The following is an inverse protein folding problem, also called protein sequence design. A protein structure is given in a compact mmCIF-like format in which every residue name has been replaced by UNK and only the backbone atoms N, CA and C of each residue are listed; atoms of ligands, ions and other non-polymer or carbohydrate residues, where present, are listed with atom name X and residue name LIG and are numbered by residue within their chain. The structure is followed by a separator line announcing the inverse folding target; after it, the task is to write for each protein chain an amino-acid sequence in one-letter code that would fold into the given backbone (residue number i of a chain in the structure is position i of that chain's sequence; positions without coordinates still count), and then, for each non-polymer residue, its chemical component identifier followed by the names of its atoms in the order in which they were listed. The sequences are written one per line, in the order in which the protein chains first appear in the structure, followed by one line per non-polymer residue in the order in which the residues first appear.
data_IF_762959714579
#
_entry.id   IF_762959714579
#
_cell.length_a   1.000
_cell.length_b   1.000
_cell.length_c   1.000
_cell.angle_alpha   90.00
_cell.angle_beta   90.00
_cell.angle_gamma   90.00
#
_symmetry.space_group_name_H-M   'P 1'
#
loop_
_entity.id
_entity.type
_entity.pdbx_description
1 polymer ?
#
# COMPACT_ATOMS: atom_id res chain seq x y z
N UNK A 1 4.87 -7.50 13.94
CA UNK A 1 5.49 -5.79 14.26
C UNK A 1 4.50 -5.84 15.79
N UNK A 2 5.18 -5.29 16.80
CA UNK A 2 4.25 -4.42 17.34
C UNK A 2 4.13 -3.41 16.53
N UNK A 3 2.53 -2.61 16.90
CA UNK A 3 1.90 -1.82 16.56
C UNK A 3 2.61 -0.53 17.39
N UNK A 4 2.56 0.16 15.85
CA UNK A 4 3.16 1.80 16.03
C UNK A 4 2.13 2.30 16.71
N UNK A 5 2.18 2.65 18.14
CA UNK A 5 1.07 3.66 18.71
C UNK A 5 0.86 4.57 17.48
N UNK A 6 -0.93 4.65 17.62
CA UNK A 6 -1.09 5.81 16.37
C UNK A 6 -0.42 6.87 16.35
N UNK A 7 0.28 7.57 17.04
CA UNK A 7 1.18 8.85 17.31
C UNK A 7 2.12 8.20 16.49
N UNK A 8 3.21 7.45 16.44
CA UNK A 8 4.07 6.61 15.65
C UNK A 8 4.14 6.31 14.01
N UNK A 9 2.99 5.76 14.27
CA UNK A 9 2.00 5.85 12.59
C UNK A 9 2.45 6.92 11.63
N UNK A 10 1.53 8.64 12.98
CA UNK A 10 1.44 9.42 11.84
C UNK A 10 2.92 10.29 11.85
N UNK A 11 3.99 9.85 12.63
CA UNK A 11 5.28 10.65 12.25
C UNK A 11 5.98 10.03 10.69
N UNK A 12 5.68 8.58 10.61
CA UNK A 12 6.39 7.56 9.82
C UNK A 12 5.88 8.12 8.24
N UNK A 13 4.55 8.58 8.62
CA UNK A 13 4.04 8.96 7.36
C UNK A 13 4.21 9.93 6.54
N UNK A 14 5.01 11.26 7.78
CA UNK A 14 5.79 12.71 7.15
C UNK A 14 7.30 11.99 6.27
N UNK A 15 7.71 11.37 6.83
CA UNK A 15 9.32 10.75 6.08
C UNK A 15 8.80 10.53 4.59
N UNK A 16 7.66 10.03 3.70
CA UNK A 16 7.69 9.92 2.44
C UNK A 16 7.46 11.19 1.95
N UNK A 17 7.47 12.34 2.73
CA UNK A 17 7.32 14.06 1.98
C UNK A 17 8.37 14.42 1.97
N UNK A 18 9.47 13.89 3.19
CA UNK A 18 10.52 14.42 3.28
C UNK A 18 12.06 13.75 2.30
N UNK A 19 11.41 12.55 1.50
CA UNK A 19 12.19 11.83 0.10
C UNK A 19 10.89 11.60 -0.89
N UNK A 20 10.25 12.82 -1.55
CA UNK A 20 8.96 12.76 -2.02
C UNK A 20 9.88 12.69 -3.72
N UNK A 21 10.99 13.25 -3.73
CA UNK A 21 11.43 12.98 -4.96
C UNK A 21 12.26 11.55 -5.34
N UNK A 22 12.76 11.30 -4.18
CA UNK A 22 13.15 9.41 -4.44
C UNK A 22 11.98 9.02 -4.53
N UNK A 23 11.23 8.81 -3.74
CA UNK A 23 10.29 8.02 -3.67
C UNK A 23 9.75 8.25 -4.91
N UNK A 24 9.38 9.23 -5.61
CA UNK A 24 8.72 8.97 -7.04
C UNK A 24 9.16 8.27 -7.75
N UNK A 25 10.94 8.58 -7.98
CA UNK A 25 11.79 7.81 -8.98
C UNK A 25 11.76 6.28 -8.62
N UNK A 26 11.65 5.72 -7.40
CA UNK A 26 12.04 4.11 -7.21
C UNK A 26 11.00 3.64 -6.92
N UNK A 27 10.19 3.93 -6.62
CA UNK A 27 8.82 3.35 -6.19
C UNK A 27 7.77 2.68 -7.25
N UNK A 28 8.13 1.53 -7.68
CA UNK A 28 7.41 0.76 -8.61
C UNK A 28 5.80 1.55 -9.09
N UNK A 29 5.26 1.61 -10.11
CA UNK A 29 3.71 1.43 -10.13
C UNK A 29 3.13 -0.23 -10.26
N UNK A 30 1.71 0.10 -9.90
CA UNK A 30 0.86 -1.31 -9.43
C UNK A 30 1.25 -1.59 -11.21
N UNK A 31 0.71 -3.32 -11.35
CA UNK A 31 0.20 -3.65 -12.81
C UNK A 31 -1.17 -3.02 -13.36
N UNK A 32 -1.56 -2.96 -14.08
CA UNK A 32 -2.33 -2.58 -15.34
C UNK A 32 -3.34 -3.90 -14.77
N UNK A 33 -2.94 -4.79 -15.16
CA UNK A 33 -4.03 -6.28 -14.82
C UNK A 33 -5.03 -5.95 -13.23
N UNK A 34 -3.87 -5.57 -11.95
CA UNK A 34 -4.64 -5.55 -11.03
C UNK A 34 -5.80 -4.44 -11.14
N UNK A 35 -5.11 -3.15 -11.78
CA UNK A 35 -5.89 -2.20 -11.68
C UNK A 35 -7.75 -2.64 -12.36
N UNK A 36 -7.10 -2.96 -14.07
CA UNK A 36 -8.35 -3.41 -14.40
C UNK A 36 -9.14 -4.39 -13.52
N UNK A 37 -8.51 -5.36 -12.78
CA UNK A 37 -9.36 -6.45 -12.00
C UNK A 37 -10.30 -5.04 -11.15
N UNK A 38 -9.81 -4.22 -10.56
CA UNK A 38 -10.28 -3.79 -9.44
C UNK A 38 -11.77 -2.85 -10.30
N UNK A 39 -11.20 -2.55 -11.15
CA UNK A 39 -12.07 -1.84 -12.28
C UNK A 39 -13.25 -3.22 -12.32
N UNK A 40 -12.93 -4.41 -12.85
CA UNK A 40 -13.87 -5.11 -13.19
C UNK A 40 -14.58 -5.50 -12.16
N UNK A 41 -14.48 -5.29 -10.65
CA UNK A 41 -15.34 -6.44 -9.90
C UNK A 41 -15.82 -5.03 -9.43
N UNK A 42 -15.16 -3.58 -9.41
CA UNK A 42 -15.98 -2.72 -9.18
C UNK A 42 -17.49 -1.90 -9.92
N UNK A 43 -17.33 -2.59 -11.09
CA UNK A 43 -18.22 -2.42 -12.26
C UNK A 43 -18.29 -1.33 -12.59
N UNK A 44 -16.55 -0.16 -13.25
CA UNK A 44 -16.36 1.03 -13.10
C UNK A 44 -15.83 1.41 -14.35
N UNK A 45 -15.90 2.46 -15.28
CA UNK A 45 -15.27 2.72 -16.49
C UNK A 45 -15.25 4.50 -16.12
N UNK A 46 -14.94 4.86 -17.61
CA UNK A 46 -14.73 5.84 -17.83
C UNK A 46 -15.62 6.84 -17.78
N UNK A 47 -15.33 8.18 -17.08
CA UNK A 47 -16.78 9.07 -16.25
C UNK A 47 -16.66 8.65 -15.18
N UNK A 48 -16.59 7.69 -14.65
CA UNK A 48 -17.39 7.18 -13.00
C UNK A 48 -16.13 7.69 -11.95
N UNK A 49 -16.61 8.23 -10.66
CA UNK A 49 -16.04 9.03 -9.77
C UNK A 49 -15.31 8.06 -8.96
N UNK A 50 -13.90 8.02 -8.55
CA UNK A 50 -13.51 7.90 -7.39
C UNK A 50 -12.36 8.14 -6.73
N UNK A 51 -12.27 8.03 -5.47
CA UNK A 51 -11.44 8.35 -4.45
C UNK A 51 -10.58 7.53 -4.28
N UNK A 52 -8.95 8.02 -4.23
CA UNK A 52 -7.84 6.99 -4.45
C UNK A 52 -7.06 7.98 -2.79
N UNK A 53 -6.73 6.91 -1.51
CA UNK A 53 -6.36 7.18 -0.45
C UNK A 53 -5.48 7.14 -0.16
N UNK A 54 -4.18 8.36 0.16
CA UNK A 54 -2.47 8.27 0.19
C UNK A 54 -2.10 8.19 -1.85
N UNK A 55 -2.16 9.28 -2.44
CA UNK A 55 -2.02 8.74 -4.03
C UNK A 55 -0.59 9.48 -3.99
N UNK A 56 0.42 9.53 -2.94
CA UNK A 56 1.84 9.95 -3.03
C UNK A 56 2.01 10.60 -4.01
N UNK A 57 2.99 10.33 -4.92
CA UNK A 57 3.35 11.09 -5.91
C UNK A 57 2.75 10.99 -7.10
N UNK A 58 1.27 10.26 -7.31
CA UNK A 58 0.42 9.76 -8.52
C UNK A 58 0.60 8.24 -9.10
N UNK A 59 1.38 7.64 -8.53
CA UNK A 59 1.76 6.13 -9.37
C UNK A 59 0.42 5.30 -9.97
N UNK A 60 -0.28 5.32 -8.78
CA UNK A 60 -2.18 4.46 -9.12
C UNK A 60 -2.89 5.96 -9.11
N UNK A 61 -2.87 6.66 -9.15
CA UNK A 61 -3.16 8.11 -9.90
C UNK A 61 -3.16 8.11 -11.34
N UNK A 62 -2.27 8.09 -11.92
CA UNK A 62 -2.04 8.06 -13.39
C UNK A 62 -2.88 6.73 -14.40
N UNK A 63 -2.87 5.66 -13.29
CA UNK A 63 -3.24 4.21 -13.60
C UNK A 63 -4.84 4.91 -14.10
N UNK A 64 -5.42 4.70 -13.43
CA UNK A 64 -6.65 5.10 -12.56
C UNK A 64 -7.25 6.04 -13.68
N UNK A 65 -6.51 7.37 -13.89
CA UNK A 65 -6.44 9.04 -14.89
C UNK A 65 -6.94 8.55 -16.23
N UNK A 66 -5.68 7.41 -16.75
CA UNK A 66 -5.44 6.82 -17.71
C UNK A 66 -7.08 6.09 -18.24
N UNK A 67 -7.80 4.91 -17.44
CA UNK A 67 -8.61 4.62 -17.77
C UNK A 67 -9.83 5.56 -17.72
N UNK A 68 -10.46 7.50 -18.03
CA UNK A 68 -10.92 8.18 -18.04
C UNK A 68 -11.81 8.25 -16.77
N UNK A 69 -11.47 7.67 -15.50
CA UNK A 69 -11.87 7.52 -14.10
C UNK A 69 -12.02 8.99 -13.71
N UNK A 70 -12.82 9.55 -12.98
CA UNK A 70 -12.66 11.22 -12.33
C UNK A 70 -12.23 10.55 -10.79
N UNK A 71 -10.92 11.06 -10.79
CA UNK A 71 -10.23 10.72 -9.70
C UNK A 71 -9.95 12.16 -8.50
N UNK A 72 -10.44 11.67 -7.54
CA UNK A 72 -10.22 12.51 -6.39
C UNK A 72 -8.75 11.99 -5.90
N UNK A 73 -8.08 12.31 -5.17
CA UNK A 73 -6.40 11.84 -5.17
C UNK A 73 -6.62 12.55 -4.02
N UNK A 74 -6.16 11.84 -2.83
CA UNK A 74 -6.40 12.31 -1.34
C UNK A 74 -4.56 11.91 -0.49
N UNK A 75 -4.10 13.04 -0.37
CA UNK A 75 -2.37 12.72 0.02
C UNK A 75 -2.33 13.71 1.01
N UNK A 76 -1.47 13.49 2.14
CA UNK A 76 -1.88 14.54 3.38
C UNK A 76 0.18 15.59 3.15
N UNK A 77 0.70 14.42 2.65
CA UNK A 77 2.13 15.22 2.37
C UNK A 77 2.20 16.13 1.41
N UNK A 78 2.64 17.31 1.56
CA UNK A 78 2.61 18.96 0.52
C UNK A 78 3.53 18.82 -0.80
N UNK A 79 4.69 17.86 -0.35
CA UNK A 79 5.58 17.91 -1.42
C UNK A 79 5.24 16.85 -2.42
N UNK A 80 4.53 15.79 -1.78
CA UNK A 80 4.47 14.10 -2.40
C UNK A 80 3.07 15.06 -3.41
N UNK A 81 2.36 15.37 -2.66
CA UNK A 81 0.79 16.34 -3.85
C UNK A 81 0.92 17.25 -4.59
N UNK A 82 2.60 17.64 -4.39
CA UNK A 82 2.67 18.88 -5.38
C UNK A 82 3.90 17.68 -6.54
N UNK A 83 4.21 17.14 -6.35
CA UNK A 83 4.82 16.24 -6.98
C UNK A 83 3.68 15.54 -8.12
N UNK A 84 2.64 15.06 -7.55
CA UNK A 84 1.75 14.40 -8.32
C UNK A 84 1.04 15.48 -9.12
N UNK A 85 0.86 16.43 -8.87
CA UNK A 85 0.30 17.72 -9.55
C UNK A 85 1.01 18.01 -11.09
N UNK A 86 2.34 17.85 -10.57
CA UNK A 86 3.56 17.88 -12.10
C UNK A 86 2.75 16.57 -12.39
N UNK A 87 2.84 15.50 -12.10
CA UNK A 87 3.65 14.22 -12.77
C UNK A 87 1.69 14.31 -13.38
N UNK A 88 0.87 14.54 -13.04
CA UNK A 88 -0.30 14.38 -13.76
C UNK A 88 -1.07 15.52 -14.60
N UNK A 89 -0.46 16.74 -14.77
CA UNK A 89 -0.56 17.81 -15.55
C UNK A 89 -1.04 17.04 -16.71
N UNK A 90 -2.12 17.75 -17.10
CA UNK A 90 -3.08 17.15 -18.60
C UNK A 90 -3.00 15.54 -18.36
N UNK A 91 -3.12 14.58 -17.36
CA UNK A 91 -3.26 13.18 -17.46
C UNK A 91 -4.53 12.66 -17.35
N UNK A 92 -6.02 13.85 -17.76
CA UNK A 92 -7.33 13.77 -17.14
C UNK A 92 -8.01 14.28 -16.41
N UNK A 93 -8.83 13.87 -15.68
CA UNK A 93 -9.80 14.35 -14.65
C UNK A 93 -9.65 13.73 -13.08
N UNK A 94 -8.12 14.95 -12.79
CA UNK A 94 -7.59 14.34 -11.77
C UNK A 94 -7.71 15.76 -10.69
N UNK A 95 -8.95 15.61 -9.43
CA UNK A 95 -8.87 16.43 -8.82
C UNK A 95 -7.89 15.75 -7.16
N UNK A 96 -7.01 17.19 -6.45
CA UNK A 96 -6.25 16.57 -5.78
C UNK A 96 -6.79 17.27 -4.34
N UNK A 97 -7.00 16.50 -3.14
CA UNK A 97 -7.08 17.14 -1.54
C UNK A 97 -5.57 17.15 -0.67
N UNK A 98 -5.58 17.61 -0.69
CA UNK A 98 -3.92 17.94 0.81
C UNK A 98 -4.75 18.25 1.98
N UNK A 99 -4.96 16.68 2.26
CA UNK A 99 -5.32 16.70 3.90
C UNK A 99 -5.27 14.93 3.69
N UNK A 100 -5.47 14.56 5.56
CA UNK A 100 -5.11 13.10 5.79
C UNK A 100 -6.93 12.74 5.70
N UNK A 101 -7.28 11.26 4.95
CA UNK A 101 -8.20 10.60 4.83
C UNK A 101 -9.77 11.07 6.17
N UNK A 102 -8.48 10.97 7.60
CA UNK A 102 -9.78 11.02 8.71
C UNK A 102 -10.27 12.28 8.76
N UNK A 103 -9.10 13.33 7.99
CA UNK A 103 -9.48 15.06 8.36
C UNK A 103 -10.25 15.58 7.04
N UNK A 104 -10.29 14.75 5.77
CA UNK A 104 -10.71 15.50 4.60
C UNK A 104 -12.01 15.34 4.44
N UNK A 105 -12.94 16.36 4.05
CA UNK A 105 -14.01 16.79 3.99
C UNK A 105 -14.55 16.12 2.74
N UNK A 106 -14.98 15.50 2.46
CA UNK A 106 -15.69 14.29 1.61
C UNK A 106 -16.98 14.27 1.95
N UNK A 107 -18.10 14.47 0.03
CA UNK A 107 -19.07 14.02 0.42
C UNK A 107 -19.27 12.82 0.31
N UNK A 108 -20.51 11.88 1.05
CA UNK A 108 -21.22 11.12 1.30
C UNK A 108 -21.47 10.66 0.31
N UNK A 109 -21.57 8.61 -0.17
CA UNK A 109 -21.86 8.09 -1.35
C UNK A 109 -22.15 9.14 -2.60
N UNK A 110 -20.73 8.93 -2.85
CA UNK A 110 -20.35 9.95 -3.96
C UNK A 110 -19.25 9.41 -4.72
N UNK A 111 -18.83 8.30 -4.29
CA UNK A 111 -17.24 7.35 -5.19
C UNK A 111 -18.28 5.98 -5.02
N UNK A 112 -17.88 5.57 -6.52
CA UNK A 112 -18.51 4.10 -6.43
C UNK A 112 -17.07 2.70 -6.58
N UNK A 113 -15.90 3.29 -6.18
CA UNK A 113 -14.80 3.14 -5.79
C UNK A 113 -14.12 3.87 -4.80
N UNK A 114 -13.27 3.26 -3.59
CA UNK A 114 -12.62 4.03 -3.28
C UNK A 114 -10.74 3.10 -3.01
N UNK A 115 -10.03 3.66 -3.49
CA UNK A 115 -8.68 3.11 -3.73
C UNK A 115 -7.91 3.24 -2.95
N UNK A 116 -6.59 2.52 -2.33
CA UNK A 116 -5.71 2.96 -1.71
C UNK A 116 -4.60 1.74 -1.76
N UNK A 117 -3.32 2.64 -2.23
CA UNK A 117 -2.22 1.74 -3.03
C UNK A 117 -1.30 2.12 -1.80
N UNK A 118 -0.58 0.80 -1.39
CA UNK A 118 -0.01 0.74 -0.04
C UNK A 118 0.44 2.35 1.40
N UNK A 119 -1.06 2.36 1.62
CA UNK A 119 -1.26 3.57 2.16
C UNK A 119 -2.37 3.53 2.93
N UNK A 120 -3.64 2.45 2.73
CA UNK A 120 -4.43 2.24 3.45
C UNK A 120 -3.79 2.19 5.57
N UNK A 121 -2.79 1.31 5.49
CA UNK A 121 -2.33 1.34 7.05
C UNK A 121 -1.91 2.26 7.85
N UNK A 122 -1.90 3.45 6.97
CA UNK A 122 -1.63 4.57 8.06
C UNK A 122 -2.64 5.82 8.01
N UNK A 123 -3.89 5.48 7.80
CA UNK A 123 -4.99 5.57 8.11
C UNK A 123 -4.94 5.44 10.07
N UNK A 124 -6.09 5.95 10.32
CA UNK A 124 -6.91 5.96 11.54
C UNK A 124 -7.74 4.34 11.63
N UNK A 125 -7.28 3.34 12.26
CA UNK A 125 -7.97 1.89 11.79
C UNK A 125 -9.54 2.13 12.67
N UNK A 126 -9.94 3.08 13.51
CA UNK A 126 -10.86 3.61 14.38
C UNK A 126 -11.71 4.17 13.96
N UNK A 127 -11.29 5.10 12.27
CA UNK A 127 -11.86 6.04 11.69
C UNK A 127 -12.66 5.71 10.32
N UNK A 128 -11.23 4.60 9.72
CA UNK A 128 -10.60 4.55 8.45
C UNK A 128 -11.82 3.73 7.72
N UNK A 129 -12.08 2.97 8.01
CA UNK A 129 -12.98 1.90 7.88
C UNK A 129 -14.33 2.11 7.70
N UNK A 130 -15.29 3.05 8.51
CA UNK A 130 -16.68 3.83 8.39
C UNK A 130 -16.31 4.81 7.39
N UNK A 131 -15.10 5.39 7.36
CA UNK A 131 -15.31 6.46 7.07
C UNK A 131 -15.32 6.35 4.84
N UNK A 132 -14.36 4.82 4.86
CA UNK A 132 -14.40 4.31 3.22
C UNK A 132 -15.81 3.63 2.88
N UNK A 133 -16.47 3.79 4.15
CA UNK A 133 -18.17 2.88 3.49
C UNK A 133 -18.85 4.30 3.45
N UNK A 134 -18.78 4.95 4.55
CA UNK A 134 -19.32 6.58 4.07
C UNK A 134 -19.30 6.95 2.65
N UNK A 135 -17.60 7.20 2.16
CA UNK A 135 -17.79 8.02 1.17
C UNK A 135 -18.71 7.41 -0.15
N UNK A 136 -18.51 5.92 -0.33
CA UNK A 136 -18.77 4.78 -1.16
C UNK A 136 -20.45 5.01 -1.30
N UNK A 137 -20.42 4.65 -2.52
CA UNK A 137 -22.21 4.60 -3.33
C UNK A 137 -22.58 3.41 -2.15
N UNK A 138 -23.65 3.03 -2.29
CA UNK A 138 -24.19 1.74 -1.83
C UNK A 138 -23.86 0.49 -2.96
N UNK A 139 -23.20 -0.48 -2.47
CA UNK A 139 -22.72 -1.47 -2.95
C UNK A 139 -21.26 -1.22 -4.05
N UNK A 140 -20.75 -0.01 -3.31
CA UNK A 140 -19.75 0.54 -4.35
C UNK A 140 -18.34 -0.34 -3.79
N UNK A 141 -17.32 -0.55 -4.28
CA UNK A 141 -15.71 -1.59 -3.59
C UNK A 141 -14.80 -0.64 -3.24
N UNK A 142 -14.21 -0.70 -2.36
CA UNK A 142 -12.92 -0.77 -1.67
C UNK A 142 -12.26 -1.48 -2.06
N UNK A 143 -11.01 -0.67 -3.00
CA UNK A 143 -9.74 -1.53 -3.73
C UNK A 143 -8.40 -1.26 -3.06
N UNK A 144 -7.70 -2.44 -2.23
CA UNK A 144 -6.60 -2.09 -1.35
C UNK A 144 -5.28 -2.96 -2.62
N UNK A 145 -4.32 -2.06 -2.52
CA UNK A 145 -3.21 -2.57 -3.70
C UNK A 145 -1.86 -2.77 -2.39
N UNK A 146 -1.32 -3.26 -2.98
CA UNK A 146 -0.03 -3.60 -1.71
C UNK A 146 0.85 -4.59 -2.52
N UNK A 147 2.57 -4.46 -2.81
CA UNK A 147 3.49 -4.93 -2.81
C UNK A 147 3.98 -5.76 -1.34
N UNK A 148 4.14 -7.00 -1.71
CA UNK A 148 4.91 -7.93 -0.53
C UNK A 148 6.10 -8.55 -0.90
N UNK A 149 6.79 -9.22 0.26
CA UNK A 149 7.80 -9.90 -0.33
C UNK A 149 7.54 -11.42 -0.38
N UNK A 150 7.95 -11.74 -1.07
CA UNK A 150 7.05 -13.57 -1.61
C UNK A 150 8.35 -14.24 -1.38
N UNK A 151 8.24 -15.71 -0.76
CA UNK A 151 8.79 -16.48 -0.61
C UNK A 151 9.05 -17.21 -1.51
N UNK A 152 10.46 -17.81 -2.13
CA UNK A 152 10.43 -18.52 -3.46
C UNK A 152 11.69 -19.00 -3.33
N UNK A 153 11.56 -20.75 -3.69
CA UNK A 153 13.02 -21.16 -4.02
C UNK A 153 14.11 -20.32 -4.50
N UNK A 154 14.04 -20.19 -5.80
CA UNK A 154 14.90 -19.36 -6.80
C UNK A 154 15.65 -17.75 -6.02
N UNK A 155 15.17 -17.24 -4.91
CA UNK A 155 15.56 -15.97 -4.30
C UNK A 155 15.59 -16.25 -3.15
N UNK A 156 15.76 -17.04 -2.87
CA UNK A 156 15.87 -17.28 -1.22
C UNK A 156 16.70 -17.18 -0.29
N UNK A 157 17.74 -17.45 -0.72
CA UNK A 157 19.61 -17.26 -0.67
C UNK A 157 19.78 -15.95 -0.44
N UNK A 158 19.39 -14.99 -1.54
CA UNK A 158 19.10 -13.43 -2.06
C UNK A 158 18.53 -12.81 -0.71
N UNK A 159 17.44 -13.08 -0.57
CA UNK A 159 16.72 -12.97 0.77
C UNK A 159 16.64 -12.77 2.14
N UNK A 160 17.63 -13.84 2.11
CA UNK A 160 18.02 -14.92 3.64
C UNK A 160 19.28 -13.73 3.23
N UNK A 161 20.40 -13.52 2.81
CA UNK A 161 21.44 -12.78 2.89
C UNK A 161 20.90 -10.83 2.74
N UNK A 162 19.83 -10.54 2.45
CA UNK A 162 19.26 -8.72 2.75
C UNK A 162 18.92 -8.85 3.83
N UNK A 163 18.21 -9.83 4.39
CA UNK A 163 16.94 -9.50 5.77
C UNK A 163 18.53 -10.26 7.02
N UNK A 164 19.31 -10.96 6.74
CA UNK A 164 20.53 -11.24 7.59
C UNK A 164 21.59 -9.54 7.99
N UNK A 165 21.89 -9.02 6.71
CA UNK A 165 22.08 -7.91 7.00
C UNK A 165 21.21 -6.71 7.42
N UNK A 166 20.21 -6.53 7.22
CA UNK A 166 19.37 -5.64 8.04
C UNK A 166 19.27 -6.18 9.70
N UNK A 167 19.43 -7.47 10.10
CA UNK A 167 19.46 -8.47 11.06
C UNK A 167 20.62 -7.92 11.97
N UNK A 168 21.96 -7.65 11.16
CA UNK A 168 23.20 -6.82 11.71
C UNK A 168 23.19 -5.42 12.08
N UNK A 169 22.66 -4.89 10.85
CA UNK A 169 22.63 -3.72 11.08
C UNK A 169 21.71 -2.84 12.22
N UNK A 170 20.41 -2.90 12.08
CA UNK A 170 19.31 -2.86 12.95
C UNK A 170 18.29 -4.30 13.34
N UNK A 171 19.01 -4.72 14.43
CA UNK A 171 18.38 -6.22 15.22
C UNK A 171 17.05 -6.44 15.45
N UNK A 172 16.67 -4.81 16.34
CA UNK A 172 14.89 -4.22 16.24
C UNK A 172 13.88 -4.17 15.17
N UNK A 173 14.96 -3.79 14.46
CA UNK A 173 13.91 -3.54 12.80
C UNK A 173 13.60 -4.78 12.42
N UNK A 174 14.91 -5.70 12.67
CA UNK A 174 15.07 -7.08 12.11
C UNK A 174 13.64 -7.96 12.82
N UNK A 175 13.23 -8.14 13.77
CA UNK A 175 12.63 -8.35 14.99
C UNK A 175 11.48 -8.55 14.44
N UNK A 176 10.86 -7.10 13.81
CA UNK A 176 9.51 -7.11 13.90
C UNK A 176 9.23 -7.11 12.13
N UNK A 177 10.36 -7.57 11.16
CA UNK A 177 9.95 -7.97 9.89
C UNK A 177 8.84 -9.17 9.34
N UNK A 178 8.28 -9.13 8.51
CA UNK A 178 7.02 -9.61 7.85
C UNK A 178 7.36 -11.14 7.72
N UNK A 179 7.18 -12.31 8.00
CA UNK A 179 7.41 -13.87 7.51
C UNK A 179 7.19 -13.34 6.29
N UNK A 180 7.89 -13.66 5.05
CA UNK A 180 7.51 -14.13 3.64
C UNK A 180 6.65 -15.10 3.10
N UNK A 181 5.62 -15.14 2.69
CA UNK A 181 4.90 -16.39 2.33
C UNK A 181 5.14 -16.55 0.88
N UNK A 182 4.66 -17.96 0.79
CA UNK A 182 4.32 -18.49 -0.75
C UNK A 182 3.45 -17.85 -1.50
N UNK A 183 3.34 -18.10 -2.54
CA UNK A 183 1.70 -17.60 -3.20
C UNK A 183 0.59 -18.56 -3.04
N UNK A 184 1.05 -19.88 -2.77
CA UNK A 184 -0.60 -20.82 -2.13
C UNK A 184 -0.92 -20.26 -0.54
N UNK A 185 0.24 -19.86 0.23
CA UNK A 185 -0.15 -19.22 1.71
C UNK A 185 -0.75 -18.16 1.51
N UNK A 186 -0.68 -17.66 0.71
CA UNK A 186 -1.17 -16.04 0.18
C UNK A 186 -2.27 -16.24 0.48
N UNK A 187 -2.83 -16.78 -0.97
CA UNK A 187 -4.36 -16.91 -1.58
C UNK A 187 -4.92 -17.43 -0.27
N UNK A 188 -4.40 -18.72 0.25
CA UNK A 188 -5.02 -19.25 1.83
C UNK A 188 -5.49 -18.68 2.61
N UNK A 189 -4.43 -17.64 3.20
CA UNK A 189 -4.32 -16.96 4.02
C UNK A 189 -5.36 -15.81 3.99
N UNK A 190 -5.89 -15.35 3.08
CA UNK A 190 -6.51 -14.32 2.60
C UNK A 190 -8.08 -14.86 2.51
N UNK A 191 -8.04 -16.13 1.62
CA UNK A 191 -9.69 -17.58 1.91
C UNK A 191 -9.90 -17.57 3.33
N UNK A 192 -9.07 -17.45 4.08
CA UNK A 192 -9.58 -17.84 5.46
C UNK A 192 -10.10 -16.90 6.08
N UNK A 193 -9.94 -15.39 5.53
CA UNK A 193 -10.25 -14.18 6.48
C UNK A 193 -11.02 -13.46 5.34
N UNK A 194 -11.76 -13.84 4.13
CA UNK A 194 -12.51 -13.05 3.64
C UNK A 194 -13.96 -12.74 3.41
N UNK A 195 -14.27 -13.19 5.66
CA UNK A 195 -15.63 -12.80 5.87
C UNK A 195 -15.44 -10.93 6.25
N UNK A 196 -13.74 -10.47 6.19
CA UNK A 196 -13.65 -9.52 6.94
C UNK A 196 -12.52 -8.96 6.46
N UNK A 197 -12.37 -7.94 5.11
CA UNK A 197 -11.34 -6.97 4.71
C UNK A 197 -10.19 -6.37 5.63
N UNK A 198 -10.62 -5.87 6.35
CA UNK A 198 -9.71 -5.34 7.60
C UNK A 198 -8.51 -6.49 8.06
N UNK A 199 -9.11 -7.61 8.56
CA UNK A 199 -8.96 -8.97 8.85
C UNK A 199 -7.72 -9.50 7.70
N UNK A 200 -7.74 -9.48 6.69
CA UNK A 200 -7.31 -10.16 5.61
C UNK A 200 -6.06 -9.05 5.43
N UNK A 201 -6.44 -7.59 5.18
CA UNK A 201 -5.35 -6.48 5.21
C UNK A 201 -3.94 -6.66 6.04
N UNK A 202 -4.38 -6.57 7.65
CA UNK A 202 -4.13 -6.66 8.92
C UNK A 202 -2.94 -8.08 8.49
N UNK A 203 -3.48 -8.70 8.09
CA UNK A 203 -2.65 -10.49 8.13
C UNK A 203 -1.72 -10.16 7.23
N UNK A 204 -2.02 -9.53 6.01
CA UNK A 204 -1.09 -9.50 4.75
C UNK A 204 0.13 -8.98 5.28
N UNK A 205 0.14 -7.26 5.41
CA UNK A 205 0.93 -6.76 5.87
C UNK A 205 1.60 -6.67 7.29
N UNK A 206 0.92 -7.37 8.34
CA UNK A 206 1.59 -7.34 9.68
C UNK A 206 0.96 -6.40 10.46
N UNK A 207 -0.09 -5.47 10.11
CA UNK A 207 -0.38 -4.19 10.67
C UNK A 207 -1.62 -4.70 11.97
N UNK A 208 -1.98 -3.77 12.81
CA UNK A 208 -2.57 -3.48 13.85
C UNK A 208 -3.87 -2.59 13.17
N UNK A 209 -4.40 -2.79 12.40
CA UNK A 209 -5.61 -2.47 11.35
C UNK A 209 -6.75 -3.06 11.20
N UNK A 210 -7.17 -4.48 11.75
CA UNK A 210 -8.15 -5.14 11.75
C UNK A 210 -9.06 -4.76 12.70
N UNK A 211 -10.51 -4.31 12.37
CA UNK A 211 -11.44 -3.83 12.93
C UNK A 211 -12.75 -4.95 12.45
N UNK A 212 -13.65 -5.16 13.66
CA UNK A 212 -14.71 -6.64 13.49
C UNK A 212 -16.03 -5.00 12.35
N UNK A 213 -15.66 -3.94 12.61
CA UNK A 213 -16.55 -3.10 12.01
C UNK A 213 -16.83 -3.89 10.25
N UNK A 214 -15.30 -3.23 9.88
CA UNK A 214 -15.22 -3.62 8.51
C UNK A 214 -15.52 -4.88 7.66
N UNK A 215 -16.22 -5.62 8.84
CA UNK A 215 -17.28 -7.16 8.56
C UNK A 215 -18.49 -7.31 8.37
N UNK A 216 -19.09 -5.95 9.13
CA UNK A 216 -20.05 -5.30 9.25
C UNK A 216 -20.61 -4.14 7.53
N UNK A 217 -19.38 -3.86 7.36
CA UNK A 217 -19.27 -2.85 6.61
C UNK A 217 -19.11 -3.28 4.84
N UNK A 218 -17.96 -3.68 4.94
CA UNK A 218 -18.13 -4.45 3.80
C UNK A 218 -17.91 -5.77 3.63
N UNK A 219 -18.65 -6.57 2.52
CA UNK A 219 -18.38 -7.92 2.27
C UNK A 219 -18.21 -8.23 1.04
N UNK A 220 -18.21 -9.73 -0.02
CA UNK A 220 -17.76 -9.99 -1.05
C UNK A 220 -16.22 -10.00 -1.09
N UNK A 221 -16.09 -10.20 0.12
CA UNK A 221 -14.05 -9.80 -0.39
C UNK A 221 -13.47 -10.64 -1.47
N UNK A 222 -12.63 -10.36 -2.10
CA UNK A 222 -12.00 -11.00 -3.55
C UNK A 222 -10.57 -10.35 -3.25
N UNK A 223 -9.75 -11.18 -3.77
CA UNK A 223 -8.30 -10.93 -4.06
C UNK A 223 -7.74 -11.28 -5.68
N UNK A 224 -6.70 -11.14 -6.18
CA UNK A 224 -6.14 -10.51 -7.04
C UNK A 224 -4.70 -10.86 -7.03
N UNK A 225 -3.40 -11.51 -7.01
CA UNK A 225 -2.13 -11.53 -6.94
C UNK A 225 -1.36 -11.48 -8.32
N UNK A 226 -0.20 -10.66 -8.19
CA UNK A 226 0.92 -11.43 -9.47
C UNK A 226 2.00 -11.19 -8.66
N UNK A 227 2.64 -12.51 -9.00
CA UNK A 227 4.00 -12.62 -8.72
C UNK A 227 5.01 -11.79 -9.43
N UNK A 228 6.11 -11.03 -8.72
CA UNK A 228 6.88 -10.60 -10.02
C UNK A 228 8.46 -10.64 -9.66
N UNK A 229 9.49 -11.22 -9.75
CA UNK A 229 11.06 -11.19 -9.33
C UNK A 229 11.65 -10.30 -10.27
N UNK A 230 12.67 -9.58 -9.78
CA UNK A 230 13.28 -8.33 -9.96
C UNK A 230 14.76 -8.54 -9.78
N UNK A 231 15.53 -8.19 -10.67
CA UNK A 231 16.91 -8.08 -9.85
C UNK A 231 17.47 -6.80 -9.47
N UNK A 232 18.30 -6.68 -8.91
CA UNK A 232 19.00 -5.23 -8.53
C UNK A 232 20.29 -5.45 -8.28
N UNK A 233 21.14 -3.92 -8.89
CA UNK A 233 21.94 -3.79 -8.32
C UNK A 233 22.46 -3.47 -7.09
N UNK A 234 23.43 -2.83 -6.09
CA UNK A 234 23.30 -2.49 -4.68
C UNK A 234 22.79 -1.21 -4.73
N UNK A 235 23.05 -0.31 -5.93
CA UNK A 235 22.51 1.14 -5.86
C UNK A 235 21.15 1.33 -5.90
N UNK A 236 20.66 0.29 -6.82
CA UNK A 236 19.46 0.21 -7.07
C UNK A 236 18.91 -0.37 -5.75
N UNK A 237 18.99 -1.52 -5.40
CA UNK A 237 18.71 -2.10 -4.22
C UNK A 237 18.39 -1.10 -3.07
N UNK A 238 19.42 -0.05 -2.59
CA UNK A 238 19.68 0.57 -1.84
C UNK A 238 18.68 1.96 -2.38
N UNK A 239 18.57 2.63 -3.22
CA UNK A 239 17.46 3.57 -3.97
C UNK A 239 15.85 3.09 -3.40
N UNK A 240 15.97 1.59 -3.67
CA UNK A 240 14.11 1.54 -3.40
C UNK A 240 14.28 1.06 -1.80
N UNK A 241 15.33 0.66 -1.33
CA UNK A 241 15.11 0.56 0.34
C UNK A 241 15.34 2.33 0.91
N UNK A 242 15.94 2.68 0.69
CA UNK A 242 15.44 4.44 1.38
C UNK A 242 14.14 4.61 0.91
N UNK A 243 13.62 4.62 0.15
CA UNK A 243 11.90 4.93 0.32
C UNK A 243 11.34 3.49 1.13
N UNK A 244 11.21 2.80 2.06
CA UNK A 244 11.03 1.95 2.62
C UNK A 244 10.70 2.84 4.06
N UNK A 245 9.70 2.67 4.70
CA UNK A 245 8.99 3.20 5.70
C UNK A 245 10.16 2.68 7.23
N UNK A 246 10.92 1.25 7.08
CA UNK A 246 11.79 0.96 7.92
C UNK A 246 13.38 1.71 8.21
N UNK A 247 13.66 2.29 6.87
CA UNK A 247 15.17 2.77 6.65
C UNK A 247 14.75 4.35 7.47
N UNK A 248 14.15 4.72 7.34
CA UNK A 248 13.93 6.08 8.42
C UNK A 248 14.18 6.44 9.24
N UNK A 249 13.95 4.81 10.24
CA UNK A 249 13.58 4.34 11.45
C UNK A 249 15.60 4.66 11.95
N UNK A 250 16.51 4.38 10.80
CA UNK A 250 17.54 3.83 10.70
C UNK A 250 18.32 5.15 10.99
N UNK A 251 19.52 5.06 12.00
CA UNK A 251 20.83 6.28 12.44
C UNK A 251 21.49 6.43 10.86
N UNK A 252 22.10 7.21 10.83
CA UNK A 252 23.31 7.84 9.40
C UNK A 252 24.49 6.55 9.12
N UNK A 253 24.91 6.14 10.99
CA UNK A 253 25.75 4.88 10.44
C UNK A 253 24.71 3.82 10.18
N UNK A 254 23.94 3.14 10.77
CA UNK A 254 22.99 2.21 10.70
C UNK A 254 22.80 1.98 9.05
N UNK A 255 22.07 3.52 8.00
CA UNK A 255 22.66 3.49 6.85
C UNK A 255 23.48 2.95 5.71
N UNK A 256 24.79 3.63 6.19
CA UNK A 256 26.43 3.43 5.51
C UNK A 256 26.22 2.00 5.86
N UNK A 257 25.92 1.18 7.13
CA UNK A 257 26.50 0.07 6.85
C UNK A 257 25.75 -1.03 6.49
N UNK A 258 24.33 -0.58 5.89
CA UNK A 258 23.31 -1.52 5.21
C UNK A 258 23.65 -1.35 3.98
N UNK A 259 24.10 -0.06 3.35
CA UNK A 259 24.60 0.14 1.83
C UNK A 259 25.91 -0.96 1.63
N UNK A 260 26.76 -0.70 2.87
CA UNK A 260 28.03 -1.97 2.61
C UNK A 260 27.69 -3.41 2.58
N UNK A 261 26.75 -4.20 3.36
CA UNK A 261 26.26 -4.46 3.41
C UNK A 261 25.43 -5.42 1.88
N UNK A 262 24.87 -4.34 1.41
CA UNK A 262 24.17 -5.26 0.20
C UNK A 262 25.15 -5.29 -1.04
N UNK A 263 26.61 -3.89 -0.83
CA UNK A 263 27.72 -4.21 -1.58
C UNK A 263 28.17 -5.87 -0.95
N UNK A 264 28.51 -6.32 -0.51
CA UNK A 264 29.15 -7.50 0.43
C UNK A 264 28.23 -8.34 -0.36
N UNK A 265 26.99 -8.49 -0.07
CA UNK A 265 26.12 -9.54 -0.83
C UNK A 265 25.96 -9.58 -2.68
N UNK A 266 26.68 -8.38 -3.06
CA UNK A 266 26.40 -8.49 -4.08
C UNK A 266 27.93 -9.26 -4.83
N UNK A 267 28.79 -8.64 -4.56
CA UNK A 267 30.52 -9.08 -4.40
C UNK A 267 30.36 -10.78 -4.83
N UNK A 268 29.52 -11.02 -3.37
CA UNK A 268 29.50 -12.42 -2.79
C UNK A 268 28.94 -13.29 -3.96
N UNK A 269 28.07 -12.90 -4.82
CA UNK A 269 26.75 -13.46 -5.77
C UNK A 269 27.68 -13.29 -6.81
N UNK A 270 28.27 -12.55 -6.81
CA UNK A 270 28.92 -12.41 -8.65
C UNK A 270 27.66 -11.83 -9.48
N UNK A 271 26.62 -11.67 -8.87
CA UNK A 271 25.11 -11.03 -9.83
C UNK A 271 24.17 -10.40 -9.42
N UNK A 272 23.35 -9.67 -10.05
CA UNK A 272 22.26 -8.82 -8.88
C UNK A 272 21.58 -9.69 -7.96
N UNK A 273 20.90 -8.80 -6.99
CA UNK A 273 20.63 -9.62 -6.11
C UNK A 273 18.93 -9.88 -6.20
N UNK A 274 18.38 -10.64 -6.58
CA UNK A 274 16.93 -11.27 -6.57
C UNK A 274 16.24 -11.14 -5.47
N UNK A 275 15.45 -10.68 -5.82
CA UNK A 275 13.80 -10.21 -5.06
C UNK A 275 12.65 -10.84 -5.75
N UNK A 276 12.06 -11.72 -4.76
CA UNK A 276 10.81 -11.93 -5.48
C UNK A 276 9.51 -11.33 -4.65
N UNK A 277 8.82 -10.77 -5.36
CA UNK A 277 7.46 -10.17 -5.01
C UNK A 277 6.34 -10.46 -5.09
N UNK A 278 5.27 -10.50 -4.39
CA UNK A 278 3.84 -9.99 -5.04
C UNK A 278 3.38 -8.97 -4.55
N UNK A 279 2.53 -8.66 -6.03
CA UNK A 279 1.49 -7.42 -6.03
C UNK A 279 0.18 -8.13 -5.41
N UNK A 280 -0.31 -7.59 -4.50
CA UNK A 280 -1.96 -8.08 -3.99
C UNK A 280 -2.73 -6.97 -4.36
N UNK A 281 -4.19 -7.35 -4.80
CA UNK A 281 -4.74 -6.38 -4.77
C UNK A 281 -5.99 -7.29 -3.92
N UNK A 282 -6.66 -6.52 -2.65
CA UNK A 282 -7.96 -6.77 -2.84
C UNK A 282 -9.57 -6.37 -2.40
N UNK A 283 -10.35 -6.68 -2.61
CA UNK A 283 -11.66 -5.88 -3.03
C UNK A 283 -12.55 -6.06 -1.91
N UNK A 284 -13.31 -5.49 -2.08
CA UNK A 284 -14.50 -6.13 -0.83
C UNK A 284 -15.89 -4.89 -1.31
N UNK A 285 -17.04 -4.96 -1.31
CA UNK A 285 -17.77 -4.18 -1.46
C UNK A 285 -19.07 -3.85 0.08
N UNK A 286 -18.91 -2.41 -0.26
CA UNK A 286 -20.18 -1.43 1.12
C UNK A 286 -21.44 -2.24 0.75
N UNK A 287 -21.60 -3.24 1.92
CA UNK A 287 -23.08 -3.56 2.07
C UNK A 287 -24.05 -2.67 2.66
N UNK A 288 -24.88 -2.35 1.40
CA UNK A 288 -26.64 -1.77 1.64
C UNK A 288 -26.82 -0.98 2.60
N UNK A 289 -26.77 -1.98 3.44
CA UNK A 289 -27.68 -1.73 4.84
C UNK A 289 -26.23 -1.04 6.06
N UNK A 290 -25.14 -0.79 5.37
CA UNK A 290 -24.26 -0.22 6.16
C UNK A 290 -24.55 1.11 6.84
N UNK A 291 -25.74 2.05 5.97
CA UNK A 291 -25.77 3.20 6.74
C UNK A 291 -26.55 3.52 7.73
N UNK A 292 -27.00 2.41 8.21
CA UNK A 292 -27.95 2.52 9.80
C UNK A 292 -27.41 2.89 10.81
N UNK A 293 -26.15 2.72 11.26
CA UNK A 293 -25.47 2.45 12.14
C UNK A 293 -25.48 3.52 13.36
N UNK A 294 -25.23 4.54 13.02
CA UNK A 294 -24.90 5.86 13.47
C UNK A 294 -26.14 6.82 13.98
N UNK A 295 -27.41 6.22 14.56
CA UNK A 295 -28.93 7.17 14.85
C UNK A 295 -29.34 5.85 15.87
N UNK A 296 -28.79 5.68 17.13
CA UNK A 296 -29.66 5.55 18.31
C UNK A 296 -28.66 4.90 19.63
N UNK A 297 -27.73 5.97 20.17
CA UNK A 297 -27.60 6.26 21.96
C UNK A 297 -27.55 7.73 22.29
#
# INVERSE_FOLDING_TARGET
MTPLPGSAARRYGRVFDEIAAEYDRHRPGYPDELVDQACRVAGIGSGDRVLEVGCGSGQLTRSLAGRGLRVTALEPGTSLIALARQNLEGAGDVGFVNARFEDARLPRERFRAVFSASAFHWADPEVSWQRAADVLVPGGTLALLQYFGMEEARTRQDQDAALAAVRKVAPDIAASWPAYRDLDATLAGIEQRRGNISQAWSWLGSHDIGRECAGRLFGDVQAAVMPKLTEHTPDELGALVRTMSFYARLSPGQRQALDREHEAIYQRLGRPIRASTIAVLVTAQRRADAAGATGQQ
#
